data_IF_584418903575
#
_entry.id   IF_584418903575
#
_cell.length_a   1.000
_cell.length_b   1.000
_cell.length_c   1.000
_cell.angle_alpha   90.00
_cell.angle_beta   90.00
_cell.angle_gamma   90.00
#
_symmetry.space_group_name_H-M   'P 1'
#
loop_
_entity.id
_entity.type
_entity.pdbx_description
1 polymer ?
#
# COMPACT_ATOMS: atom_id res chain seq x y z
N UNK A 1 -13.06 -6.11 0.27
CA UNK A 1 -13.92 -4.66 0.42
C UNK A 1 -15.19 -4.81 0.27
N UNK A 2 -15.70 -4.90 -1.00
CA UNK A 2 -17.02 -4.59 -1.47
C UNK A 2 -18.47 -5.98 -1.14
N UNK A 3 -17.74 -7.32 -0.65
CA UNK A 3 -18.16 -8.36 -0.29
C UNK A 3 -19.21 -7.86 0.74
N UNK A 4 -18.50 -7.19 1.83
CA UNK A 4 -19.16 -6.79 2.91
C UNK A 4 -20.19 -5.89 2.60
N UNK A 5 -20.36 -4.82 1.84
CA UNK A 5 -21.12 -3.92 1.69
C UNK A 5 -22.80 -3.97 1.21
N UNK A 6 -23.66 -3.45 2.34
CA UNK A 6 -24.86 -3.51 1.94
C UNK A 6 -25.45 -2.99 0.31
N UNK A 7 -26.26 -3.64 -0.62
CA UNK A 7 -26.91 -3.37 -2.34
C UNK A 7 -26.70 -1.80 -2.39
N UNK A 8 -27.02 -1.02 -1.52
CA UNK A 8 -27.52 0.19 -1.59
C UNK A 8 -26.16 0.77 -1.69
N UNK A 9 -24.85 0.72 -0.65
CA UNK A 9 -23.26 1.03 -1.28
C UNK A 9 -23.06 0.74 -2.34
N UNK A 10 -22.95 -0.53 -2.73
CA UNK A 10 -22.70 -0.65 -4.13
C UNK A 10 -23.19 -0.13 -5.66
N UNK A 11 -24.25 0.13 -5.29
CA UNK A 11 -24.91 0.58 -6.02
C UNK A 11 -24.33 2.46 -6.05
N UNK A 12 -24.54 3.18 -5.07
CA UNK A 12 -23.94 4.44 -4.59
C UNK A 12 -22.41 4.27 -5.18
N UNK A 13 -21.90 3.81 -4.99
CA UNK A 13 -20.07 3.49 -5.41
C UNK A 13 -20.42 3.35 -7.10
N UNK A 14 -21.10 2.63 -7.77
CA UNK A 14 -21.15 2.89 -9.15
C UNK A 14 -21.67 3.88 -9.62
N UNK A 15 -22.52 4.47 -8.78
CA UNK A 15 -22.80 5.67 -9.32
C UNK A 15 -21.92 7.14 -9.33
N UNK A 16 -21.24 7.42 -8.12
CA UNK A 16 -20.05 7.89 -7.89
C UNK A 16 -18.73 7.78 -8.62
N UNK A 17 -18.54 6.57 -9.38
CA UNK A 17 -17.83 5.80 -9.84
C UNK A 17 -17.93 6.10 -11.55
N UNK A 18 -19.03 6.24 -11.84
CA UNK A 18 -19.56 6.11 -13.49
C UNK A 18 -19.59 4.57 -13.49
N UNK A 19 -19.72 3.84 -13.27
CA UNK A 19 -19.30 2.14 -13.58
C UNK A 19 -20.46 1.52 -13.68
N UNK A 20 -21.08 0.71 -14.55
CA UNK A 20 -21.86 0.01 -15.13
C UNK A 20 -22.40 -1.37 -14.78
N UNK A 21 -23.35 -1.68 -13.79
CA UNK A 21 -23.90 -2.68 -13.98
C UNK A 21 -24.38 -3.71 -14.35
N UNK A 22 -24.66 -3.16 -15.47
CA UNK A 22 -25.66 -3.85 -16.87
C UNK A 22 -24.80 -5.62 -16.77
N UNK A 23 -25.70 -6.61 -16.78
CA UNK A 23 -25.66 -7.99 -17.15
C UNK A 23 -25.02 -8.33 -15.96
N UNK A 24 -25.50 -8.24 -14.69
CA UNK A 24 -25.13 -8.59 -13.27
C UNK A 24 -26.93 -9.33 -12.97
N UNK A 25 -26.43 -10.17 -12.72
CA UNK A 25 -27.66 -11.57 -12.60
C UNK A 25 -28.13 -11.59 -10.97
N UNK A 26 -26.77 -11.26 -10.25
CA UNK A 26 -27.08 -11.32 -8.94
C UNK A 26 -25.85 -11.03 -8.30
N UNK A 27 -25.55 -10.97 -7.02
CA UNK A 27 -24.57 -9.76 -6.19
C UNK A 27 -23.53 -9.82 -5.97
N UNK A 28 -22.93 -11.50 -6.18
CA UNK A 28 -21.16 -11.73 -6.56
C UNK A 28 -21.02 -11.10 -8.28
N UNK A 29 -21.85 -11.82 -8.65
CA UNK A 29 -21.56 -10.85 -10.45
C UNK A 29 -21.39 -9.25 -10.28
N UNK A 30 -22.36 -8.51 -9.68
CA UNK A 30 -22.42 -7.22 -9.32
C UNK A 30 -20.71 -6.53 -9.00
N UNK A 31 -20.87 -7.46 -7.68
CA UNK A 31 -19.36 -6.90 -7.26
C UNK A 31 -17.86 -7.13 -7.71
N UNK A 32 -18.17 -8.18 -8.81
CA UNK A 32 -16.66 -8.54 -9.06
C UNK A 32 -16.76 -7.53 -10.68
N UNK A 33 -17.73 -6.93 -11.43
CA UNK A 33 -17.95 -6.34 -12.42
C UNK A 33 -17.78 -4.50 -11.84
N UNK A 34 -17.81 -4.55 -10.81
CA UNK A 34 -17.89 -3.44 -9.78
C UNK A 34 -16.52 -3.55 -9.36
N UNK A 35 -15.95 -4.10 -8.84
CA UNK A 35 -14.37 -4.79 -8.53
C UNK A 35 -13.45 -4.23 -9.88
N UNK A 36 -13.85 -5.26 -10.76
CA UNK A 36 -13.36 -4.16 -11.88
C UNK A 36 -12.85 -3.25 -12.42
N UNK A 37 -14.23 -2.48 -12.72
CA UNK A 37 -14.54 -1.37 -12.98
C UNK A 37 -13.55 0.25 -11.19
N UNK A 38 -13.57 -0.56 -10.37
CA UNK A 38 -13.21 0.47 -9.49
C UNK A 38 -11.57 0.31 -9.40
N UNK A 39 -10.68 -0.35 -9.71
CA UNK A 39 -9.35 -1.06 -10.22
C UNK A 39 -8.99 -0.79 -11.15
N UNK A 40 -9.89 0.23 -12.10
CA UNK A 40 -9.19 0.70 -13.73
C UNK A 40 -8.54 2.06 -13.03
N UNK A 41 -6.81 2.21 -13.87
CA UNK A 41 -5.51 3.53 -13.38
C UNK A 41 -6.74 4.31 -13.08
N UNK A 42 -7.55 4.95 -14.49
CA UNK A 42 -8.31 6.07 -14.89
C UNK A 42 -9.68 6.52 -13.97
N UNK A 43 -10.20 5.08 -13.74
CA UNK A 43 -11.26 5.54 -12.28
C UNK A 43 -10.42 5.84 -11.32
N UNK A 44 -9.88 4.86 -10.26
CA UNK A 44 -8.86 5.66 -9.59
C UNK A 44 -8.15 6.59 -9.64
N UNK A 45 -8.17 7.26 -10.19
CA UNK A 45 -7.06 8.66 -10.73
C UNK A 45 -8.11 10.20 -10.49
N UNK A 46 -9.45 9.54 -11.19
CA UNK A 46 -10.70 10.45 -11.40
C UNK A 46 -11.06 10.51 -10.15
N UNK A 47 -11.23 9.69 -9.12
CA UNK A 47 -11.77 9.35 -8.11
C UNK A 47 -11.11 10.54 -6.98
N UNK A 48 -10.08 9.99 -7.24
CA UNK A 48 -8.92 10.27 -6.15
C UNK A 48 -8.70 12.02 -6.59
N UNK A 49 -8.64 12.18 -7.70
CA UNK A 49 -8.71 14.52 -8.19
C UNK A 49 -10.26 14.74 -7.71
N UNK A 50 -11.19 14.24 -8.15
CA UNK A 50 -12.33 14.24 -7.16
C UNK A 50 -12.26 14.89 -5.81
N UNK A 51 -11.83 13.74 -5.08
CA UNK A 51 -12.11 14.06 -3.68
C UNK A 51 -11.22 14.95 -2.91
N UNK A 52 -9.25 15.18 -3.93
CA UNK A 52 -9.17 16.30 -3.38
C UNK A 52 -9.07 17.77 -3.69
N UNK A 53 -10.05 17.74 -4.89
CA UNK A 53 -10.69 18.82 -5.73
C UNK A 53 -12.10 19.51 -4.18
N UNK A 54 -12.55 18.37 -3.63
CA UNK A 54 -13.52 18.47 -3.05
C UNK A 54 -12.99 18.85 -1.60
N UNK A 55 -11.74 18.14 -0.98
CA UNK A 55 -10.92 18.98 -0.14
C UNK A 55 -9.52 18.09 -0.18
N UNK A 56 -8.36 19.49 0.18
CA UNK A 56 -6.96 19.35 0.19
C UNK A 56 -6.63 18.53 1.13
N UNK A 57 -7.58 18.44 2.11
CA UNK A 57 -7.00 16.92 3.76
C UNK A 57 -7.22 15.63 3.09
N UNK A 58 -7.71 15.44 2.06
CA UNK A 58 -8.10 14.42 1.56
C UNK A 58 -6.86 13.34 0.60
N UNK A 59 -5.79 14.55 0.18
CA UNK A 59 -4.72 14.07 -0.24
C UNK A 59 -3.23 13.56 0.85
N UNK A 60 -3.41 14.50 2.38
CA UNK A 60 -2.86 14.35 3.40
C UNK A 60 -3.45 13.01 4.21
N UNK A 61 -4.83 12.47 3.96
CA UNK A 61 -5.23 11.13 4.47
C UNK A 61 -4.80 10.47 3.99
N UNK A 62 -4.27 10.16 2.10
CA UNK A 62 -4.04 9.20 1.36
C UNK A 62 -2.05 8.99 1.92
N UNK A 63 -2.36 10.25 2.09
CA UNK A 63 -0.35 10.15 2.33
C UNK A 63 -0.12 9.47 3.64
N UNK A 64 -1.01 9.92 4.44
CA UNK A 64 -0.66 9.15 5.75
C UNK A 64 -0.93 7.37 5.52
N UNK A 65 -2.01 7.15 4.74
CA UNK A 65 -1.93 5.92 4.96
C UNK A 65 -1.08 4.70 3.62
N UNK A 66 -0.40 5.59 2.86
CA UNK A 66 0.44 4.85 2.17
C UNK A 66 2.09 5.24 2.74
N UNK A 67 2.13 6.10 3.72
CA UNK A 67 3.31 5.85 4.89
C UNK A 67 3.45 5.35 5.34
N UNK A 68 2.26 4.40 6.23
CA UNK A 68 2.01 3.40 7.26
C UNK A 68 1.73 2.00 6.41
N UNK A 69 2.01 2.11 5.18
CA UNK A 69 2.03 0.72 4.37
C UNK A 69 0.40 0.72 3.97
N UNK A 70 -0.12 1.29 3.99
CA UNK A 70 -1.63 1.37 3.39
C UNK A 70 -2.90 0.75 4.76
N UNK A 71 -2.01 0.65 5.65
CA UNK A 71 -3.32 0.04 7.04
C UNK A 71 -3.27 1.44 8.13
N UNK A 72 -3.90 1.59 8.79
CA UNK A 72 -3.47 2.39 9.80
C UNK A 72 -5.07 1.94 11.60
N UNK A 73 -4.74 2.09 12.52
CA UNK A 73 -6.01 1.93 13.05
C UNK A 73 -7.14 2.85 13.00
N UNK A 74 -8.37 2.62 13.30
CA UNK A 74 -9.06 3.87 12.95
C UNK A 74 -9.75 4.43 13.95
N UNK A 75 -9.22 4.06 15.32
CA UNK A 75 -9.08 5.25 16.19
C UNK A 75 -8.10 5.94 16.31
N UNK A 76 -6.76 5.82 15.35
CA UNK A 76 -6.18 7.29 15.34
C UNK A 76 -6.65 7.55 14.06
N UNK A 77 -6.89 7.13 12.66
CA UNK A 77 -7.33 7.95 11.55
C UNK A 77 -8.27 8.63 12.04
N UNK A 78 -9.26 8.45 12.53
CA UNK A 78 -10.62 9.34 12.80
C UNK A 78 -10.27 10.41 13.86
N UNK A 79 -9.32 10.51 14.82
CA UNK A 79 -8.61 11.46 15.39
C UNK A 79 -8.67 12.56 14.18
N UNK A 80 -7.54 12.28 13.45
CA UNK A 80 -7.67 13.55 12.52
C UNK A 80 -8.25 13.99 11.09
N UNK A 81 -8.97 12.68 10.74
CA UNK A 81 -9.74 12.53 9.68
C UNK A 81 -11.37 12.45 9.86
N UNK A 82 -11.69 12.57 10.94
CA UNK A 82 -12.65 12.34 11.84
C UNK A 82 -13.30 10.84 11.42
N UNK A 83 -14.31 10.51 11.89
CA UNK A 83 -15.42 9.39 12.02
C UNK A 83 -16.08 9.05 10.77
N UNK A 84 -16.06 7.46 10.54
CA UNK A 84 -17.07 7.55 9.37
C UNK A 84 -18.12 6.75 10.12
N UNK A 85 -19.37 7.32 9.91
CA UNK A 85 -20.78 7.17 10.67
C UNK A 85 -21.15 5.76 10.22
N UNK A 86 -21.61 4.85 11.24
CA UNK A 86 -21.89 3.34 11.08
C UNK A 86 -23.62 4.01 10.86
N UNK A 87 -23.91 3.68 9.50
CA UNK A 87 -25.75 3.27 9.17
C UNK A 87 -25.79 2.20 8.72
N UNK A 88 -27.13 1.89 9.10
CA UNK A 88 -27.75 0.69 8.49
C UNK A 88 -28.52 1.23 7.04
N UNK A 89 -28.69 0.00 6.09
CA UNK A 89 -29.22 0.23 4.55
C UNK A 89 -30.35 1.59 4.97
N UNK A 90 -31.42 1.20 5.54
CA UNK A 90 -32.42 2.23 5.65
C UNK A 90 -31.94 3.75 6.13
N UNK A 91 -30.91 3.77 6.83
CA UNK A 91 -30.22 4.85 7.56
C UNK A 91 -29.21 5.73 6.09
N UNK A 92 -28.96 4.98 5.31
CA UNK A 92 -27.62 5.10 4.39
C UNK A 92 -28.99 5.79 3.19
N UNK A 93 -30.11 5.57 2.83
CA UNK A 93 -30.83 6.02 2.03
C UNK A 93 -31.74 7.06 2.04
N UNK A 94 -31.73 7.56 3.77
CA UNK A 94 -32.18 8.57 4.27
C UNK A 94 -31.90 9.73 3.96
N UNK A 95 -30.49 9.43 4.52
CA UNK A 95 -29.46 10.65 5.36
C UNK A 95 -28.17 10.46 3.97
N UNK A 96 -28.61 9.90 2.81
CA UNK A 96 -27.16 9.99 1.54
C UNK A 96 -25.80 10.49 2.12
N UNK A 97 -25.37 10.09 2.94
CA UNK A 97 -24.08 10.50 3.09
C UNK A 97 -22.46 10.68 2.69
N UNK A 98 -22.94 10.36 1.46
CA UNK A 98 -21.78 10.51 0.30
C UNK A 98 -22.24 12.09 -0.14
N UNK A 99 -23.42 12.34 -0.50
CA UNK A 99 -23.35 13.48 -0.97
C UNK A 99 -23.11 14.61 -0.13
N UNK A 100 -23.11 14.67 0.95
CA UNK A 100 -22.78 15.57 2.00
C UNK A 100 -21.72 14.93 2.96
N UNK A 101 -20.59 14.62 2.97
CA UNK A 101 -19.38 13.64 3.99
C UNK A 101 -19.51 15.05 4.92
N UNK A 102 -19.52 14.15 6.33
CA UNK A 102 -18.87 14.95 7.46
C UNK A 102 -17.59 14.79 8.22
N UNK A 103 -17.09 13.93 7.25
CA UNK A 103 -15.26 13.82 7.39
C UNK A 103 -14.92 13.24 6.22
N UNK A 104 -13.39 13.80 6.34
CA UNK A 104 -12.35 13.23 5.21
C UNK A 104 -12.72 11.64 4.89
N UNK A 105 -12.60 11.20 6.20
CA UNK A 105 -12.95 9.56 6.28
C UNK A 105 -14.29 8.86 5.48
N UNK A 106 -15.36 9.48 5.79
CA UNK A 106 -16.44 9.61 5.04
C UNK A 106 -16.44 9.70 3.50
N UNK A 107 -15.67 10.41 3.21
CA UNK A 107 -15.40 11.38 1.67
C UNK A 107 -14.97 10.01 0.72
N UNK A 108 -13.64 9.89 1.40
CA UNK A 108 -12.61 8.58 0.58
C UNK A 108 -13.57 7.41 0.71
N UNK A 109 -14.21 6.73 2.22
CA UNK A 109 -14.75 5.89 1.80
C UNK A 109 -15.76 5.53 0.98
N UNK A 110 -17.10 6.62 1.35
CA UNK A 110 -17.78 6.67 -0.46
C UNK A 110 -17.28 6.56 -1.76
N UNK A 111 -16.54 7.00 -1.77
CA UNK A 111 -15.68 7.11 -3.23
C UNK A 111 -15.10 5.72 -3.37
N UNK A 112 -14.69 5.00 -2.27
CA UNK A 112 -13.80 3.65 -2.70
C UNK A 112 -12.30 3.92 -2.87
N UNK A 113 -11.83 4.98 -2.08
CA UNK A 113 -10.13 4.79 -1.96
C UNK A 113 -10.12 4.25 -0.87
N UNK A 114 -10.49 4.39 0.25
CA UNK A 114 -10.40 3.50 1.53
C UNK A 114 -11.57 2.35 1.96
N UNK A 115 -10.87 1.76 2.82
CA UNK A 115 -11.82 0.61 3.04
C UNK A 115 -11.57 0.59 4.51
N UNK A 116 -13.08 -0.08 5.27
CA UNK A 116 -12.62 -0.52 7.17
C UNK A 116 -12.99 -2.03 7.05
N UNK A 117 -11.99 -2.23 7.91
CA UNK A 117 -11.56 -3.44 8.07
C UNK A 117 -11.54 -4.14 10.02
N UNK A 118 -11.49 -4.95 9.75
CA UNK A 118 -11.43 -5.35 11.42
C UNK A 118 -9.86 -6.05 11.16
N UNK A 119 -9.00 -6.37 12.47
CA UNK A 119 -7.62 -6.94 12.18
C UNK A 119 -7.16 -7.93 13.72
N UNK A 120 -6.66 -8.77 13.88
CA UNK A 120 -6.80 -9.50 15.12
C UNK A 120 -7.72 -10.67 15.39
N UNK A 121 -7.58 -10.72 16.36
CA UNK A 121 -8.13 -12.38 16.16
C UNK A 121 -8.39 -12.23 18.30
N UNK A 122 -9.80 -12.62 19.22
CA UNK A 122 -10.31 -12.29 20.25
C UNK A 122 -9.93 -11.09 20.87
N UNK A 123 -9.89 -11.11 21.82
CA UNK A 123 -9.36 -9.19 22.37
C UNK A 123 -8.68 -8.56 21.80
N UNK A 124 -7.90 -8.85 20.59
CA UNK A 124 -7.03 -8.45 20.32
C UNK A 124 -7.94 -7.42 18.78
N UNK A 125 -8.55 -7.96 18.69
CA UNK A 125 -9.70 -7.42 17.47
C UNK A 125 -9.86 -6.03 17.43
N UNK A 126 -9.75 -5.32 16.73
CA UNK A 126 -9.38 -3.80 16.79
C UNK A 126 -9.81 -3.39 15.07
N UNK A 127 -10.46 -2.79 14.90
CA UNK A 127 -11.08 -1.85 13.24
C UNK A 127 -9.94 -1.16 12.92
N UNK A 128 -9.80 -1.19 11.41
CA UNK A 128 -8.80 -0.48 10.99
C UNK A 128 -9.32 -0.10 9.74
N UNK A 129 -8.60 1.46 9.31
CA UNK A 129 -8.68 1.63 7.62
C UNK A 129 -7.76 1.05 6.87
N UNK A 130 -8.19 0.86 5.67
CA UNK A 130 -6.79 0.55 5.26
C UNK A 130 -7.58 0.92 3.34
N UNK A 131 -6.00 0.95 3.12
CA UNK A 131 -6.00 1.43 1.38
C UNK A 131 -6.59 0.07 0.47
N UNK A 132 -6.81 -0.42 0.10
CA UNK A 132 -7.33 -1.43 -0.99
C UNK A 132 -5.79 -1.56 -1.86
N UNK A 133 -5.29 -2.59 -1.62
CA UNK A 133 -4.63 -2.94 -2.64
C UNK A 133 -4.23 -2.40 -4.36
N UNK A 134 -4.79 -3.01 -4.41
CA UNK A 134 -5.57 -2.84 -5.63
C UNK A 134 -5.73 -1.42 -6.55
N UNK A 135 -5.93 -0.29 -5.37
CA UNK A 135 -6.30 0.95 -5.79
C UNK A 135 -5.11 1.53 -5.53
N UNK A 136 -4.32 0.95 -4.32
CA UNK A 136 -3.02 1.90 -3.65
C UNK A 136 -1.83 2.20 -5.36
N UNK A 137 -1.72 1.27 -5.94
CA UNK A 137 -0.79 1.79 -7.22
C UNK A 137 -1.04 3.05 -8.37
N UNK A 138 -2.22 3.29 -8.19
CA UNK A 138 -2.45 4.04 -9.07
C UNK A 138 -2.58 5.44 -8.27
N UNK A 139 -2.44 6.04 -7.00
CA UNK A 139 -2.33 7.11 -6.09
C UNK A 139 -0.32 7.51 -6.56
N UNK A 140 -0.74 8.60 -6.33
CA UNK A 140 0.43 9.78 -6.36
C UNK A 140 1.25 9.24 -4.74
N UNK A 141 2.22 9.00 -5.24
CA UNK A 141 3.20 8.08 -4.19
C UNK A 141 3.79 9.11 -3.49
N UNK A 142 4.03 9.40 -2.06
CA UNK A 142 4.51 10.68 -1.99
C UNK A 142 6.03 10.06 -1.40
N UNK A 143 6.55 11.24 -2.89
CA UNK A 143 8.28 11.72 -2.96
C UNK A 143 8.95 11.44 -1.68
N UNK A 144 9.75 9.97 -1.54
CA UNK A 144 9.91 9.66 -0.27
C UNK A 144 11.18 10.86 0.42
N UNK A 145 10.71 11.73 1.31
CA UNK A 145 11.60 12.85 1.33
C UNK A 145 13.04 11.88 2.00
N UNK A 146 13.29 11.02 2.06
CA UNK A 146 14.71 10.03 2.31
C UNK A 146 15.12 9.43 1.00
N UNK A 147 14.83 9.51 0.42
CA UNK A 147 14.84 9.48 -1.14
C UNK A 147 15.19 11.07 -1.78
N UNK A 148 15.81 11.89 -0.99
CA UNK A 148 17.33 12.39 -1.43
C UNK A 148 18.09 11.45 -1.28
N UNK A 149 18.71 11.67 -2.59
CA UNK A 149 19.44 11.00 -3.28
C UNK A 149 21.00 10.17 -2.25
N UNK A 150 20.76 9.36 -1.90
CA UNK A 150 21.79 8.42 -1.04
C UNK A 150 23.14 9.08 -2.07
N UNK A 151 23.85 9.88 -1.55
CA UNK A 151 24.86 11.15 -2.19
C UNK A 151 25.86 10.36 -2.80
N UNK A 152 25.24 8.73 -4.14
CA UNK A 152 26.62 8.24 -4.69
C UNK A 152 27.72 9.08 -5.11
N UNK A 153 28.34 9.39 -4.38
CA UNK A 153 29.76 9.81 -4.82
C UNK A 153 30.44 8.82 -5.60
N UNK A 154 30.39 9.22 -7.02
CA UNK A 154 31.57 8.23 -7.93
C UNK A 154 32.80 8.35 -7.86
N UNK A 155 33.06 7.00 -7.05
CA UNK A 155 34.49 7.20 -6.68
C UNK A 155 35.55 6.92 -7.79
N UNK A 156 36.46 7.20 -7.96
CA UNK A 156 37.02 6.20 -9.34
C UNK A 156 37.44 5.10 -9.02
N UNK A 157 37.06 4.55 -10.74
CA UNK A 157 37.11 3.35 -10.86
C UNK A 157 38.59 2.77 -10.11
N UNK A 158 38.98 1.56 -9.56
CA UNK A 158 39.92 0.92 -8.53
C UNK A 158 40.78 1.08 -10.07
N UNK A 159 42.22 0.97 -9.44
CA UNK A 159 43.24 1.14 -10.17
C UNK A 159 43.06 -0.06 -11.14
N UNK A 160 43.40 -0.55 -12.31
CA UNK A 160 42.76 -1.72 -12.96
C UNK A 160 44.01 -2.39 -12.52
N UNK A 161 43.22 -3.34 -11.71
CA UNK A 161 44.39 -4.48 -11.46
C UNK A 161 45.09 -4.93 -12.02
N UNK A 162 46.92 -4.70 -12.19
CA UNK A 162 47.31 -5.26 -12.48
C UNK A 162 47.22 -6.85 -12.63
N UNK A 163 46.66 -7.21 -14.24
CA UNK A 163 46.51 -9.08 -14.45
C UNK A 163 48.52 -9.11 -14.13
N UNK A 164 48.34 -9.45 -12.63
CA UNK A 164 49.63 -10.05 -12.82
C UNK A 164 49.79 -11.62 -13.88
N UNK A 165 50.06 -11.52 -14.99
CA UNK A 165 50.06 -12.48 -15.80
C UNK A 165 51.40 -13.56 -15.40
N UNK A 166 50.64 -13.88 -13.75
CA UNK A 166 51.57 -14.68 -13.67
C UNK A 166 50.86 -16.33 -13.74
N UNK A 167 50.74 -16.98 -14.69
CA UNK A 167 50.03 -18.50 -14.58
C UNK A 167 49.73 -19.25 -13.23
N UNK A 168 51.07 -19.18 -12.81
CA UNK A 168 50.67 -19.99 -11.09
C UNK A 168 50.59 -19.27 -10.77
N UNK A 169 50.23 -18.09 -10.19
CA UNK A 169 49.91 -17.37 -9.00
C UNK A 169 48.74 -17.74 -8.36
N UNK A 170 47.92 -18.01 -8.86
CA UNK A 170 46.69 -18.37 -8.46
C UNK A 170 46.91 -19.81 -7.70
N UNK A 171 47.76 -20.96 -8.30
CA UNK A 171 48.13 -22.49 -7.84
C UNK A 171 48.90 -21.90 -6.63
N UNK A 172 49.72 -20.68 -6.36
CA UNK A 172 50.67 -20.67 -5.71
C UNK A 172 49.89 -19.98 -3.90
N UNK A 173 49.05 -19.06 -4.67
CA UNK A 173 48.33 -18.59 -3.49
C UNK A 173 47.19 -19.70 -2.92
N UNK A 174 46.18 -20.56 -3.61
CA UNK A 174 45.59 -21.63 -3.50
C UNK A 174 46.36 -22.76 -2.40
N UNK A 175 47.83 -23.06 -2.87
CA UNK A 175 48.70 -23.79 -1.91
C UNK A 175 48.75 -23.46 -0.62
N UNK A 176 49.28 -22.20 -0.71
CA UNK A 176 49.74 -21.29 0.41
C UNK A 176 48.76 -21.31 1.55
N UNK A 177 47.39 -20.76 0.94
CA UNK A 177 46.17 -20.95 1.73
C UNK A 177 45.82 -22.16 2.64
N UNK A 178 45.92 -23.17 1.55
CA UNK A 178 45.83 -24.72 1.47
C UNK A 178 46.90 -25.62 2.91
N UNK A 179 47.92 -24.52 2.67
CA UNK A 179 49.18 -25.15 3.69
C UNK A 179 48.56 -24.56 4.93
N UNK A 180 48.36 -23.36 4.91
CA UNK A 180 47.86 -22.25 6.23
C UNK A 180 47.19 -23.50 7.25
N UNK A 181 45.66 -23.10 6.45
CA UNK A 181 44.63 -24.22 6.59
C UNK A 181 44.92 -25.21 7.07
N UNK A 182 45.81 -26.24 6.31
CA UNK A 182 46.30 -27.30 7.11
C UNK A 182 47.21 -27.18 8.38
N UNK A 183 48.34 -26.48 8.37
CA UNK A 183 49.10 -26.46 9.34
C UNK A 183 48.49 -25.58 10.81
N UNK A 184 47.60 -24.50 10.36
CA UNK A 184 46.64 -23.74 11.43
C UNK A 184 45.66 -24.34 11.66
N UNK A 185 45.13 -25.39 12.67
CA UNK A 185 43.74 -25.73 12.43
C UNK A 185 43.03 -24.53 12.64
N UNK A 186 42.35 -23.89 11.57
CA UNK A 186 41.67 -23.20 11.90
C UNK A 186 40.09 -23.19 13.16
N UNK A 187 40.16 -23.30 13.87
CA UNK A 187 39.23 -23.52 14.47
C UNK A 187 37.67 -22.82 14.56
N UNK A 188 37.22 -23.04 13.27
CA UNK A 188 35.89 -21.80 13.62
C UNK A 188 35.09 -22.56 14.58
N UNK A 189 35.01 -21.41 15.41
CA UNK A 189 34.29 -21.34 16.88
C UNK A 189 32.36 -20.32 16.31
N UNK A 190 31.76 -20.91 17.02
CA UNK A 190 30.69 -19.90 16.56
C UNK A 190 30.05 -18.87 16.57
N UNK A 191 31.40 -17.98 16.72
CA UNK A 191 30.88 -16.63 16.96
C UNK A 191 31.86 -15.93 15.57
N UNK A 192 32.61 -16.73 14.84
CA UNK A 192 33.40 -16.28 13.53
C UNK A 192 35.13 -17.26 14.03
N UNK A 193 36.24 -16.70 12.99
CA UNK A 193 37.21 -17.08 13.31
C UNK A 193 38.04 -17.32 14.66
#
# INVERSE_FOLDING_TARGET
MLAGYPDILLHVLAELRGAFLDGADNREQMVELLAAQLTDPTSVQMAYQDVVDYSPQAEDAVNLLLREHGELAEAQFSREYGAIRQMGPAKLERESPWVYPESIAELLYYNGIIGRGFKGAGQNAHAIIYLPSDVAPWLPHPQNELAGELPVKPVAPPPASRLLSDPDGFLLDAGTLLGFVYSDRLRLNASGP
#
